data_IF_347938798539
#
_entry.id   IF_347938798539
#
_cell.length_a   1.000
_cell.length_b   1.000
_cell.length_c   1.000
_cell.angle_alpha   90.00
_cell.angle_beta   90.00
_cell.angle_gamma   90.00
#
_symmetry.space_group_name_H-M   'P 1'
#
loop_
_entity.id
_entity.type
_entity.pdbx_description
1 polymer ?
#
# COMPACT_ATOMS: atom_id res chain seq x y z
N UNK A 1 7.08 16.56 40.45
CA UNK A 1 7.38 16.38 39.14
C UNK A 1 5.76 16.36 39.00
N UNK A 2 4.95 17.64 38.61
CA UNK A 2 3.82 17.30 38.61
C UNK A 2 3.23 16.85 37.08
N UNK A 3 2.75 15.36 37.01
CA UNK A 3 2.04 15.12 35.47
C UNK A 3 1.06 16.45 35.17
N UNK A 4 1.19 17.30 34.40
CA UNK A 4 0.20 18.07 33.52
C UNK A 4 -0.61 17.16 32.78
N UNK A 5 -1.43 16.48 32.69
CA UNK A 5 -3.00 16.07 32.40
C UNK A 5 -3.53 16.92 31.53
N UNK A 6 -3.23 17.56 30.38
CA UNK A 6 -3.54 18.93 29.29
C UNK A 6 -5.19 18.36 28.90
N UNK A 7 -6.19 18.23 29.67
CA UNK A 7 -7.72 17.64 29.41
C UNK A 7 -7.97 18.91 28.77
N UNK A 8 -7.77 19.19 27.70
CA UNK A 8 -8.46 20.17 26.54
C UNK A 8 -9.58 20.14 27.06
N UNK A 9 -10.58 21.00 27.54
CA UNK A 9 -11.50 21.74 27.59
C UNK A 9 -12.36 22.34 26.22
N UNK A 10 -12.43 21.59 25.29
CA UNK A 10 -12.70 22.39 23.73
C UNK A 10 -14.15 23.16 24.19
N UNK A 11 -14.13 23.90 24.39
CA UNK A 11 -15.77 24.37 24.62
C UNK A 11 -16.88 24.08 23.44
N UNK A 12 -17.78 23.85 23.98
CA UNK A 12 -19.25 23.72 23.10
C UNK A 12 -19.55 24.09 21.74
N UNK A 13 -18.83 25.47 21.61
CA UNK A 13 -18.94 26.22 20.64
C UNK A 13 -17.88 26.24 19.53
N UNK A 14 -16.86 25.34 19.53
CA UNK A 14 -15.51 25.23 18.72
C UNK A 14 -15.87 24.22 18.07
N UNK A 15 -17.13 22.75 18.32
CA UNK A 15 -17.47 21.94 17.73
C UNK A 15 -18.11 22.07 16.25
N UNK A 16 -17.03 22.31 15.38
CA UNK A 16 -17.96 22.66 14.18
C UNK A 16 -18.46 21.51 13.37
N UNK A 17 -19.53 21.85 13.21
CA UNK A 17 -20.19 20.53 12.38
C UNK A 17 -19.97 20.71 11.02
N UNK A 18 -19.33 21.78 10.20
CA UNK A 18 -18.59 21.68 8.95
C UNK A 18 -18.84 20.04 7.83
N UNK A 19 -19.40 20.30 7.31
CA UNK A 19 -19.70 18.65 5.97
C UNK A 19 -18.03 18.15 5.68
N UNK A 20 -18.40 17.01 5.87
CA UNK A 20 -16.71 16.74 4.95
C UNK A 20 -16.62 16.71 3.47
N UNK A 21 -15.78 17.24 3.26
CA UNK A 21 -15.41 17.36 1.68
C UNK A 21 -14.50 16.01 0.87
N UNK A 22 -14.57 16.06 -0.16
CA UNK A 22 -13.63 14.66 -0.54
C UNK A 22 -12.43 14.43 -0.50
N UNK A 23 -11.93 15.99 -0.42
CA UNK A 23 -10.54 16.37 -0.18
C UNK A 23 -10.22 15.46 1.38
N UNK A 24 -11.30 16.17 2.06
CA UNK A 24 -11.10 15.80 3.86
C UNK A 24 -10.84 14.17 4.13
N UNK A 25 -11.97 13.53 2.78
CA UNK A 25 -12.08 12.10 2.96
C UNK A 25 -11.09 10.84 2.64
N UNK A 26 -10.35 11.78 1.37
CA UNK A 26 -9.47 11.47 0.88
C UNK A 26 -7.93 11.43 1.65
N UNK A 27 -7.71 12.44 2.01
CA UNK A 27 -6.92 12.94 3.09
C UNK A 27 -6.90 12.06 4.66
N UNK A 28 -8.43 11.75 5.01
CA UNK A 28 -8.33 10.93 6.49
C UNK A 28 -7.97 9.39 5.46
N UNK A 29 -8.23 9.04 4.50
CA UNK A 29 -7.86 7.87 4.23
C UNK A 29 -6.34 7.73 4.37
N UNK A 30 -5.85 8.68 3.44
CA UNK A 30 -4.29 8.64 3.30
C UNK A 30 -3.48 8.70 4.73
N UNK A 31 -3.64 9.27 5.76
CA UNK A 31 -3.56 9.94 7.18
C UNK A 31 -3.72 8.54 7.68
N UNK A 32 -4.74 8.05 7.77
CA UNK A 32 -4.98 6.37 8.01
C UNK A 32 -3.93 5.39 8.12
N UNK A 33 -3.89 5.27 6.56
CA UNK A 33 -2.97 4.45 6.20
C UNK A 33 -1.45 4.42 6.57
N UNK A 34 -0.79 5.89 6.49
CA UNK A 34 0.50 6.02 7.28
C UNK A 34 0.36 6.14 8.98
N UNK A 35 -0.23 6.30 9.40
CA UNK A 35 -0.53 6.79 10.79
C UNK A 35 -1.27 5.97 12.07
N UNK A 36 -2.24 4.59 11.11
CA UNK A 36 -3.41 3.67 11.52
C UNK A 36 -4.12 4.84 12.13
N UNK A 37 -4.78 3.87 13.49
CA UNK A 37 -6.13 4.87 14.32
C UNK A 37 -5.17 5.71 15.55
N UNK A 38 -4.07 6.21 15.21
CA UNK A 38 -3.74 7.46 15.58
C UNK A 38 -4.30 8.47 15.82
N UNK A 39 -5.73 8.95 15.68
CA UNK A 39 -6.60 9.77 15.59
C UNK A 39 -5.75 11.03 16.37
N UNK A 40 -5.61 11.78 17.74
CA UNK A 40 -4.92 12.39 17.95
C UNK A 40 -3.58 12.83 16.93
N UNK A 41 -2.91 12.29 16.69
CA UNK A 41 -1.59 12.62 15.97
C UNK A 41 -2.31 13.05 14.10
N UNK A 42 -3.26 12.49 13.91
CA UNK A 42 -3.43 12.64 12.56
C UNK A 42 -4.77 14.25 12.67
N UNK A 43 -5.35 14.01 13.54
CA UNK A 43 -6.02 15.38 14.25
C UNK A 43 -5.17 16.86 14.06
N UNK A 44 -3.95 17.23 15.26
CA UNK A 44 -3.39 17.58 15.08
C UNK A 44 -2.46 18.11 13.94
N UNK A 45 -2.11 17.07 12.94
CA UNK A 45 -0.71 17.65 11.56
C UNK A 45 -2.22 17.44 10.52
N UNK A 46 -3.00 16.90 10.63
CA UNK A 46 -4.09 17.07 8.89
C UNK A 46 -4.88 17.96 9.47
N UNK A 47 -5.51 18.25 10.64
CA UNK A 47 -7.51 18.99 10.42
C UNK A 47 -7.57 19.77 11.62
N UNK A 48 -6.71 20.95 11.94
CA UNK A 48 -7.07 21.87 12.68
C UNK A 48 -8.54 22.14 13.59
N UNK A 49 -9.39 22.21 12.26
CA UNK A 49 -10.55 22.27 12.53
C UNK A 49 -11.70 21.15 12.81
N UNK A 50 -10.69 20.03 12.99
CA UNK A 50 -11.85 18.60 13.32
C UNK A 50 -10.96 18.28 14.70
N UNK A 51 -11.14 17.26 16.08
CA UNK A 51 -11.02 16.63 16.71
C UNK A 51 -10.52 15.46 16.30
N UNK A 52 -9.41 14.57 17.06
CA UNK A 52 -9.69 13.14 16.98
C UNK A 52 -11.22 12.27 16.81
N UNK A 53 -12.17 12.42 17.74
CA UNK A 53 -13.06 11.30 17.89
C UNK A 53 -14.25 11.89 16.35
N UNK A 54 -14.16 12.95 15.98
CA UNK A 54 -14.52 12.95 14.91
C UNK A 54 -14.06 12.55 13.64
N UNK A 55 -13.03 12.19 14.02
CA UNK A 55 -12.16 11.31 12.53
C UNK A 55 -12.77 10.44 13.15
N UNK A 56 -12.18 9.55 14.11
CA UNK A 56 -12.63 8.32 14.57
C UNK A 56 -14.37 7.72 14.07
N UNK A 57 -15.14 8.99 14.30
CA UNK A 57 -16.80 8.77 13.60
C UNK A 57 -16.88 8.44 12.41
N UNK A 58 -16.06 9.57 11.54
CA UNK A 58 -16.00 9.55 10.45
C UNK A 58 -15.65 8.50 9.24
N UNK A 59 -14.70 7.89 9.75
CA UNK A 59 -13.54 6.67 9.11
C UNK A 59 -14.42 5.90 9.37
N UNK A 60 -14.94 5.25 10.66
CA UNK A 60 -16.15 4.45 11.00
C UNK A 60 -17.56 3.95 10.06
N UNK A 61 -17.34 5.77 9.79
CA UNK A 61 -19.10 5.76 8.63
C UNK A 61 -18.42 5.14 7.39
N UNK A 62 -17.32 5.80 6.78
CA UNK A 62 -16.87 5.56 5.54
C UNK A 62 -16.47 3.84 5.25
N UNK A 63 -15.89 3.06 6.33
CA UNK A 63 -15.62 2.05 6.29
C UNK A 63 -17.20 0.76 6.12
N UNK A 64 -17.78 1.25 7.14
CA UNK A 64 -19.47 0.77 7.40
C UNK A 64 -19.95 0.84 5.97
N UNK A 65 -20.32 2.32 5.05
CA UNK A 65 -21.07 2.60 3.99
C UNK A 65 -19.87 1.53 2.60
N UNK A 66 -18.87 1.33 2.56
CA UNK A 66 -17.75 0.33 2.08
C UNK A 66 -18.15 -0.99 2.02
N UNK A 67 -18.40 -1.44 3.04
CA UNK A 67 -18.77 -2.89 3.46
C UNK A 67 -20.03 -3.11 2.91
N UNK A 68 -21.17 -2.23 2.91
CA UNK A 68 -22.61 -2.09 2.60
C UNK A 68 -22.76 -2.03 0.79
N UNK A 69 -21.83 -1.28 0.13
CA UNK A 69 -21.62 -1.48 -0.85
C UNK A 69 -21.45 -2.71 -1.92
N UNK A 70 -20.62 -3.39 -1.25
CA UNK A 70 -19.83 -4.35 -1.79
C UNK A 70 -21.24 -5.56 -1.29
N UNK A 71 -21.70 -5.55 0.19
CA UNK A 71 -22.81 -6.09 -0.09
C UNK A 71 -23.90 -6.11 -1.14
N UNK A 72 -24.38 -5.15 -1.52
CA UNK A 72 -25.52 -4.46 -2.32
C UNK A 72 -24.88 -4.78 -3.70
N UNK A 73 -23.34 -4.80 -4.30
CA UNK A 73 -23.03 -5.06 -5.48
C UNK A 73 -22.93 -6.83 -5.91
N UNK A 74 -22.47 -7.71 -4.72
CA UNK A 74 -22.88 -8.67 -4.59
C UNK A 74 -24.37 -9.11 -5.00
N UNK A 75 -25.20 -8.75 -3.96
CA UNK A 75 -26.83 -8.98 -3.99
C UNK A 75 -27.05 -8.81 -5.66
N UNK A 76 -26.93 -7.37 -6.42
CA UNK A 76 -27.60 -6.92 -7.85
C UNK A 76 -26.63 -8.24 -8.97
N UNK A 77 -25.66 -8.39 -8.73
CA UNK A 77 -24.59 -9.80 -9.54
C UNK A 77 -25.98 -11.38 -9.10
N UNK A 78 -25.74 -11.47 -8.33
CA UNK A 78 -26.93 -12.81 -7.69
C UNK A 78 -28.39 -12.55 -8.33
N UNK A 79 -29.22 -11.37 -8.26
CA UNK A 79 -30.11 -11.24 -9.02
C UNK A 79 -30.12 -11.01 -10.00
N UNK A 80 -29.00 -10.50 -10.64
CA UNK A 80 -28.85 -10.83 -12.67
C UNK A 80 -29.07 -12.29 -12.98
N UNK A 81 -27.92 -12.75 -12.26
CA UNK A 81 -27.55 -14.37 -12.66
C UNK A 81 -29.48 -15.05 -11.79
N UNK A 82 -30.57 -14.47 -11.15
CA UNK A 82 -31.40 -15.23 -10.88
C UNK A 82 -32.44 -15.37 -11.86
N UNK A 83 -32.36 -13.61 -12.60
CA UNK A 83 -32.95 -13.26 -13.71
C UNK A 83 -32.89 -13.72 -14.57
N UNK A 84 -31.60 -14.55 -15.53
CA UNK A 84 -31.23 -15.10 -16.38
C UNK A 84 -31.43 -16.77 -16.50
N UNK A 85 -31.41 -16.53 -15.28
CA UNK A 85 -32.28 -18.58 -14.77
C UNK A 85 -33.67 -18.69 -15.00
N UNK A 86 -34.65 -17.50 -15.03
CA UNK A 86 -35.85 -18.02 -14.81
C UNK A 86 -36.91 -17.87 -16.21
N UNK A 87 -35.70 -18.04 -17.36
CA UNK A 87 -36.16 -18.33 -19.03
C UNK A 87 -36.20 -19.74 -19.42
N UNK A 88 -36.54 -21.32 -18.53
CA UNK A 88 -36.20 -21.89 -18.68
C UNK A 88 -37.33 -22.71 -17.89
N UNK A 89 -38.17 -23.45 -18.50
CA UNK A 89 -39.38 -23.88 -17.85
C UNK A 89 -39.32 -24.36 -16.30
N UNK A 90 -41.19 -24.33 -15.91
CA UNK A 90 -41.62 -25.42 -15.19
C UNK A 90 -41.60 -26.73 -15.00
N UNK A 91 -41.02 -27.48 -13.74
CA UNK A 91 -41.65 -28.74 -13.18
C UNK A 91 -41.04 -29.29 -11.59
N UNK A 92 -41.46 -30.26 -10.94
CA UNK A 92 -41.42 -29.69 -9.43
C UNK A 92 -40.40 -29.65 -8.70
N UNK A 93 -40.18 -29.73 -7.61
CA UNK A 93 -39.36 -29.79 -6.28
C UNK A 93 -38.45 -31.50 -6.02
N UNK A 94 -37.48 -31.42 -6.65
CA UNK A 94 -36.93 -32.68 -6.11
C UNK A 94 -35.67 -31.92 -5.19
N UNK A 95 -35.24 -31.81 -4.62
CA UNK A 95 -33.80 -31.73 -3.39
C UNK A 95 -32.64 -31.98 -4.18
N UNK A 96 -32.06 -31.25 -5.11
CA UNK A 96 -30.57 -32.15 -5.50
C UNK A 96 -29.60 -31.85 -4.60
N UNK A 97 -29.12 -31.79 -3.72
CA UNK A 97 -27.73 -31.92 -3.20
C UNK A 97 -26.72 -31.63 -4.42
N UNK A 98 -26.14 -30.47 -4.01
CA UNK A 98 -24.82 -29.96 -4.58
C UNK A 98 -23.78 -30.84 -4.13
N UNK A 99 -23.62 -31.50 -5.35
CA UNK A 99 -22.03 -32.42 -5.15
C UNK A 99 -21.22 -31.54 -4.58
N UNK A 100 -20.76 -31.96 -3.13
CA UNK A 100 -19.99 -31.80 -2.10
C UNK A 100 -18.53 -31.91 -2.94
N UNK A 101 -18.71 -32.81 -3.62
CA UNK A 101 -17.09 -33.32 -4.09
C UNK A 101 -16.35 -32.49 -4.99
N UNK A 102 -17.35 -31.75 -5.98
CA UNK A 102 -17.24 -30.79 -7.08
C UNK A 102 -17.10 -29.63 -6.65
N UNK A 103 -17.46 -29.02 -5.74
CA UNK A 103 -17.44 -28.31 -4.74
C UNK A 103 -15.92 -27.92 -4.33
N UNK A 104 -15.47 -28.94 -3.18
CA UNK A 104 -14.03 -28.93 -3.08
C UNK A 104 -13.10 -29.32 -4.04
N UNK A 105 -13.05 -29.89 -5.26
CA UNK A 105 -12.20 -29.48 -6.33
C UNK A 105 -12.10 -28.00 -6.90
N UNK A 106 -13.21 -27.41 -7.14
CA UNK A 106 -12.97 -26.35 -7.94
C UNK A 106 -12.27 -25.36 -6.85
N UNK A 107 -12.64 -25.61 -5.35
CA UNK A 107 -12.19 -24.87 -3.93
C UNK A 107 -10.63 -24.99 -4.32
N UNK A 108 -10.08 -26.57 -4.37
CA UNK A 108 -8.78 -26.61 -4.25
C UNK A 108 -7.56 -26.41 -5.52
N UNK A 109 -8.63 -26.02 -6.75
CA UNK A 109 -8.00 -25.87 -8.11
C UNK A 109 -7.80 -24.16 -7.58
N UNK A 110 -8.62 -23.71 -7.15
CA UNK A 110 -8.54 -21.66 -7.34
C UNK A 110 -7.96 -21.69 -5.54
N UNK A 111 -7.48 -22.47 -4.80
CA UNK A 111 -6.44 -22.22 -3.89
C UNK A 111 -5.00 -22.79 -4.75
N UNK A 112 -4.62 -23.74 -5.58
CA UNK A 112 -3.29 -24.12 -6.08
C UNK A 112 -3.12 -22.95 -6.98
N UNK A 113 -4.15 -22.25 -7.81
CA UNK A 113 -3.82 -21.15 -8.61
C UNK A 113 -3.37 -19.99 -8.10
N UNK A 114 -3.57 -19.35 -6.45
CA UNK A 114 -3.16 -18.78 -6.11
C UNK A 114 -1.72 -18.52 -5.70
N UNK A 115 -1.57 -19.94 -5.13
CA UNK A 115 -0.45 -20.47 -4.65
C UNK A 115 0.28 -20.26 -5.52
N UNK A 116 0.44 -20.52 -7.11
CA UNK A 116 1.29 -20.79 -8.05
C UNK A 116 1.48 -19.47 -8.86
N UNK A 117 0.65 -18.11 -8.56
CA UNK A 117 0.26 -16.81 -8.82
C UNK A 117 1.14 -16.19 -7.84
N UNK A 118 1.72 -16.59 -6.60
CA UNK A 118 2.13 -15.56 -5.55
C UNK A 118 3.63 -16.29 -6.02
N UNK A 119 4.51 -17.59 -5.83
CA UNK A 119 5.28 -18.35 -6.24
C UNK A 119 5.71 -17.53 -7.46
N UNK A 120 5.08 -17.19 -8.47
CA UNK A 120 5.72 -16.91 -9.71
C UNK A 120 6.10 -15.16 -9.52
N UNK A 121 5.33 -14.41 -8.65
CA UNK A 121 5.82 -13.05 -8.06
C UNK A 121 6.78 -13.11 -7.41
N UNK A 122 7.24 -14.01 -6.36
CA UNK A 122 8.33 -13.86 -6.09
C UNK A 122 9.60 -14.12 -6.55
N UNK A 123 9.32 -15.05 -7.43
CA UNK A 123 10.78 -15.48 -8.54
C UNK A 123 10.49 -14.15 -9.24
N UNK A 124 10.06 -13.55 -9.43
CA UNK A 124 10.13 -12.48 -10.78
C UNK A 124 11.05 -11.05 -9.90
N UNK A 125 10.24 -11.08 -8.59
CA UNK A 125 10.88 -10.05 -7.38
C UNK A 125 12.24 -10.04 -7.19
N UNK A 126 12.22 -11.62 -7.22
CA UNK A 126 13.82 -12.07 -6.88
C UNK A 126 15.12 -11.55 -7.69
N UNK A 127 14.37 -12.16 -8.88
CA UNK A 127 15.07 -12.03 -10.32
C UNK A 127 15.78 -10.68 -10.44
N UNK A 128 14.43 -9.73 -10.70
CA UNK A 128 14.67 -8.03 -10.64
C UNK A 128 15.92 -7.51 -9.85
N UNK A 129 15.41 -7.74 -8.27
CA UNK A 129 16.53 -7.61 -6.86
C UNK A 129 17.86 -7.51 -7.46
N UNK A 130 18.08 -9.19 -7.75
CA UNK A 130 19.71 -9.46 -8.27
C UNK A 130 19.94 -8.96 -9.37
N UNK A 131 19.14 -8.41 -10.69
CA UNK A 131 19.57 -7.67 -11.76
C UNK A 131 20.22 -6.19 -11.15
N UNK A 132 19.43 -5.91 -10.35
CA UNK A 132 19.76 -3.96 -10.04
C UNK A 132 21.01 -4.65 -8.73
N UNK A 133 20.99 -5.38 -8.29
CA UNK A 133 22.51 -5.60 -7.38
C UNK A 133 22.96 -6.13 -8.45
N UNK A 134 23.48 -6.65 -9.36
CA UNK A 134 24.51 -6.95 -10.71
C UNK A 134 24.93 -5.53 -11.30
N UNK A 135 24.09 -4.68 -11.58
CA UNK A 135 24.30 -3.57 -12.36
C UNK A 135 24.82 -2.19 -11.22
N UNK A 136 24.93 -2.30 -9.74
CA UNK A 136 25.34 -1.44 -8.67
C UNK A 136 26.58 -1.71 -8.68
N UNK A 137 26.94 -3.17 -8.48
CA UNK A 137 28.34 -3.51 -8.15
C UNK A 137 28.97 -2.96 -9.58
N UNK A 138 28.46 -3.47 -10.78
CA UNK A 138 29.14 -3.28 -12.29
C UNK A 138 29.73 -1.97 -12.23
N UNK A 139 28.75 -0.85 -11.85
CA UNK A 139 29.02 0.57 -11.86
C UNK A 139 29.97 0.39 -10.87
N UNK A 140 30.09 0.20 -9.57
CA UNK A 140 31.12 0.78 -8.64
C UNK A 140 32.49 0.10 -8.53
N UNK A 141 32.25 -1.03 -9.48
CA UNK A 141 34.13 -1.27 -10.13
C UNK A 141 34.42 -0.52 -11.06
N UNK A 142 33.23 0.31 -12.15
CA UNK A 142 33.94 0.79 -12.86
C UNK A 142 34.26 2.65 -12.02
N UNK A 143 33.47 2.69 -11.43
CA UNK A 143 33.90 4.26 -10.23
C UNK A 143 35.41 3.73 -9.84
N UNK A 144 35.96 2.49 -9.29
CA UNK A 144 37.00 2.45 -8.63
C UNK A 144 38.12 2.27 -9.74
N UNK A 145 37.82 1.91 -10.98
CA UNK A 145 38.91 1.93 -11.84
C UNK A 145 39.50 3.21 -12.41
N UNK A 146 38.39 4.44 -12.29
CA UNK A 146 38.28 5.27 -12.96
C UNK A 146 39.18 6.02 -11.61
N UNK A 147 38.82 6.09 -10.49
CA UNK A 147 39.57 6.62 -9.48
C UNK A 147 41.08 6.35 -9.00
N UNK A 148 41.34 4.91 -10.02
CA UNK A 148 42.71 4.38 -9.60
C UNK A 148 43.44 4.99 -10.76
N UNK A 149 42.66 5.31 -11.80
CA UNK A 149 44.09 5.88 -13.12
C UNK A 149 43.73 7.19 -12.84
N UNK A 150 43.04 8.08 -12.42
CA UNK A 150 43.29 9.48 -12.08
C UNK A 150 44.23 9.62 -10.36
N UNK A 151 44.53 8.64 -10.29
CA UNK A 151 45.33 8.87 -8.90
C UNK A 151 46.88 8.61 -9.67
N UNK A 152 46.94 7.85 -10.56
CA UNK A 152 48.28 7.04 -11.17
C UNK A 152 48.56 8.53 -11.91
N UNK A 153 47.86 8.76 -12.71
CA UNK A 153 47.82 10.23 -13.54
C UNK A 153 48.50 11.46 -12.78
N UNK A 154 47.90 11.64 -11.60
CA UNK A 154 48.17 12.57 -10.49
C UNK A 154 49.94 12.65 -10.05
N UNK A 155 50.65 10.72 -9.75
CA UNK A 155 51.18 10.40 -9.55
C UNK A 155 52.56 10.76 -10.83
N UNK A 156 52.34 10.49 -12.25
CA UNK A 156 52.95 10.35 -13.26
C UNK A 156 53.05 12.14 -13.74
N UNK A 157 52.32 12.63 -13.51
CA UNK A 157 52.71 14.36 -13.26
C UNK A 157 53.79 15.26 -12.41
N UNK A 158 53.39 14.92 -11.09
CA UNK A 158 54.52 15.43 -9.84
C UNK A 158 55.64 14.64 -10.14
N UNK A 159 55.62 13.09 -10.78
CA UNK A 159 57.48 12.84 -11.01
C UNK A 159 58.28 13.84 -12.03
N UNK A 160 56.92 13.70 -13.11
CA UNK A 160 57.47 14.30 -14.35
C UNK A 160 58.07 16.59 -13.69
N UNK A 161 57.33 16.77 -13.07
CA UNK A 161 57.37 17.96 -12.34
C UNK A 161 58.94 18.46 -11.63
N UNK A 162 58.81 17.07 -10.47
CA UNK A 162 59.95 17.18 -10.34
C UNK A 162 61.45 16.52 -10.67
N UNK A 163 61.52 15.76 -11.68
CA UNK A 163 62.47 15.90 -12.75
C UNK A 163 63.24 16.92 -13.15
N UNK A 164 61.91 18.01 -13.51
CA UNK A 164 62.21 19.33 -14.28
C UNK A 164 62.97 20.07 -13.78
N UNK A 165 62.38 19.96 -12.17
CA UNK A 165 63.21 21.20 -11.26
C UNK A 165 64.65 20.77 -10.97
N UNK A 166 65.02 19.79 -11.02
CA UNK A 166 66.26 18.64 -10.41
C UNK A 166 67.29 19.42 -12.02
N UNK A 167 66.86 19.71 -13.03
CA UNK A 167 67.59 20.21 -14.31
C UNK A 167 68.05 21.54 -14.58
N UNK A 168 67.69 22.21 -13.40
CA UNK A 168 67.68 23.66 -13.48
C UNK A 168 68.63 24.20 -12.37
#
# INVERSE_FOLDING_TARGET
MEINFNKGNYKRSDINCKIWTEYQIELLKLAYKQYGSNWVQISEKFFPDRNANQLKCKFNYLMRQMKQKQDIDTRVNIDEILKNTKKEETQPTEKQDINYSQVKQIHDLVQQNQQKTIQCINQQIYNHQFQQFSQQFSFLQYQNNISQFNDNAKLKQTHEQQLNQKQK
#
